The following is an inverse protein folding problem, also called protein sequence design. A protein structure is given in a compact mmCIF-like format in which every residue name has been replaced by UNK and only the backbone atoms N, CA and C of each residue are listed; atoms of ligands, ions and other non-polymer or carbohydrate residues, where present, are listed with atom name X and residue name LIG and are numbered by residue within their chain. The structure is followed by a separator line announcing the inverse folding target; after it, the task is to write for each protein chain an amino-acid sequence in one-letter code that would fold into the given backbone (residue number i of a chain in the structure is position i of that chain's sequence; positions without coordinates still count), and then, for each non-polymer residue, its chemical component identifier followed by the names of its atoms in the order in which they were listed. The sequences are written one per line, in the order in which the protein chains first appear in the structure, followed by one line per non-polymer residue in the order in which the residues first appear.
data_IF_983437307280
#
_entry.id   IF_983437307280
#
_cell.length_a   1.000
_cell.length_b   1.000
_cell.length_c   1.000
_cell.angle_alpha   90.00
_cell.angle_beta   90.00
_cell.angle_gamma   90.00
#
_symmetry.space_group_name_H-M   'P 1'
#
loop_
_entity.id
_entity.type
_entity.pdbx_description
1 polymer ?
#
# COMPACT_ATOMS: atom_id res chain seq x y z
N UNK A 1 -4.82 12.05 -8.81
CA UNK A 1 -5.42 11.90 -7.41
C UNK A 1 -4.24 11.16 -6.36
N UNK A 2 -3.74 11.19 -5.12
CA UNK A 2 -3.17 10.59 -4.54
C UNK A 2 -3.27 9.37 -3.54
N UNK A 3 -3.15 8.43 -2.99
CA UNK A 3 -3.99 7.71 -1.70
C UNK A 3 -2.56 7.80 -0.66
N UNK A 4 -2.89 8.41 0.63
CA UNK A 4 -2.13 8.46 1.35
C UNK A 4 -2.49 7.23 2.68
N UNK A 5 -1.33 6.81 2.67
CA UNK A 5 -1.35 5.53 3.39
C UNK A 5 0.21 5.44 4.81
N UNK A 6 -0.34 4.78 5.76
CA UNK A 6 0.38 5.18 7.01
C UNK A 6 1.47 4.31 6.70
N UNK A 7 3.41 5.01 7.67
CA UNK A 7 4.22 4.25 6.84
C UNK A 7 4.24 2.73 7.46
N UNK A 8 3.60 2.28 8.23
CA UNK A 8 3.87 0.83 9.06
C UNK A 8 3.12 -0.21 7.78
N UNK A 9 2.10 0.50 7.10
CA UNK A 9 1.39 -0.47 5.79
C UNK A 9 2.40 -0.22 4.48
N UNK A 10 2.94 0.76 4.50
CA UNK A 10 4.10 0.41 3.77
C UNK A 10 5.34 -0.02 3.59
N UNK A 11 5.73 -0.21 4.73
CA UNK A 11 6.75 -1.27 5.45
C UNK A 11 6.24 -2.55 5.03
N UNK A 12 5.34 -3.02 5.54
CA UNK A 12 4.39 -4.26 5.62
C UNK A 12 4.37 -4.69 3.89
N UNK A 13 4.09 -3.62 3.29
CA UNK A 13 3.81 -3.93 1.66
C UNK A 13 5.24 -4.12 1.12
N UNK A 14 6.27 -2.98 1.49
CA UNK A 14 7.83 -3.64 1.20
C UNK A 14 8.29 -4.68 1.16
N UNK A 15 7.96 -5.54 2.92
CA UNK A 15 8.67 -6.78 3.48
C UNK A 15 7.93 -7.80 2.54
N UNK A 16 6.53 -7.58 2.00
CA UNK A 16 6.02 -8.74 1.36
C UNK A 16 6.49 -8.83 0.12
N UNK A 17 6.68 -7.51 -0.71
CA UNK A 17 7.58 -7.32 -1.74
C UNK A 17 8.57 -8.41 -1.98
N UNK A 18 9.27 -8.01 -1.08
CA UNK A 18 10.96 -8.91 -0.29
C UNK A 18 10.31 -10.41 -0.71
N UNK A 19 9.55 -10.55 0.40
CA UNK A 19 9.24 -12.06 0.55
C UNK A 19 8.21 -13.19 -0.53
N UNK A 20 7.60 -11.76 -1.58
CA UNK A 20 7.71 -12.64 -2.52
C UNK A 20 7.90 -11.91 -3.73
N UNK A 21 9.00 -11.87 -3.96
CA UNK A 21 9.74 -11.12 -5.03
C UNK A 21 9.03 -10.63 -6.20
N UNK A 22 7.77 -9.61 -5.77
CA UNK A 22 6.80 -8.62 -6.42
C UNK A 22 7.58 -7.27 -6.39
N UNK A 23 7.84 -6.93 -8.09
CA UNK A 23 8.24 -5.97 -8.40
C UNK A 23 6.93 -4.54 -8.06
N UNK A 24 6.60 -4.39 -6.79
CA UNK A 24 6.11 -2.72 -6.27
C UNK A 24 6.70 -1.94 -6.56
N UNK A 25 5.52 -0.78 -6.67
CA UNK A 25 6.15 0.67 -7.11
C UNK A 25 7.35 1.10 -5.56
N UNK A 26 8.28 1.92 -5.54
CA UNK A 26 8.61 2.71 -4.46
C UNK A 26 7.45 3.22 -3.67
N UNK A 27 7.06 3.73 -2.78
CA UNK A 27 5.98 4.71 -2.34
C UNK A 27 7.28 5.66 -2.12
N UNK A 28 6.45 7.20 -2.68
CA UNK A 28 7.02 8.15 -1.93
C UNK A 28 6.71 9.04 -0.40
N UNK A 29 7.87 8.65 0.78
CA UNK A 29 7.36 8.57 1.98
C UNK A 29 8.30 9.99 2.25
N UNK A 30 7.17 10.07 3.55
CA UNK A 30 7.49 11.31 3.78
C UNK A 30 7.57 10.60 5.71
N UNK A 31 8.11 11.40 6.40
CA UNK A 31 8.24 11.39 7.76
C UNK A 31 7.31 10.82 8.63
N UNK A 32 5.89 10.78 8.63
CA UNK A 32 4.37 10.18 9.01
C UNK A 32 3.63 9.44 8.26
N UNK A 33 3.79 9.59 6.61
CA UNK A 33 3.04 8.82 5.71
C UNK A 33 3.89 8.53 4.33
N UNK A 34 3.18 7.67 3.59
CA UNK A 34 3.53 6.62 2.07
C UNK A 34 2.61 7.16 1.38
N UNK A 35 2.53 7.72 0.08
CA UNK A 35 1.78 8.79 -0.86
C UNK A 35 2.31 7.72 -1.65
N UNK A 36 1.13 6.86 -2.26
CA UNK A 36 1.04 6.23 -3.76
C UNK A 36 0.18 6.90 -4.32
N UNK A 37 0.31 7.20 -6.10
CA UNK A 37 -0.16 7.24 -7.24
C UNK A 37 -1.73 6.66 -7.06
N UNK A 38 -2.60 6.95 -7.37
CA UNK A 38 -3.58 5.69 -7.49
C UNK A 38 -3.38 5.06 -8.62
N UNK A 39 -2.75 5.09 -9.60
CA UNK A 39 -2.14 4.13 -10.64
C UNK A 39 -1.15 2.92 -10.01
N UNK A 40 -0.65 3.39 -8.89
CA UNK A 40 0.36 2.40 -8.52
C UNK A 40 -0.69 1.58 -7.32
N UNK A 41 -1.59 2.64 -7.23
CA UNK A 41 -1.93 1.65 -5.79
C UNK A 41 -3.04 0.34 -6.67
N UNK A 42 -3.62 0.73 -7.66
CA UNK A 42 -4.22 -0.20 -8.84
C UNK A 42 -3.54 -1.38 -9.29
N UNK A 43 -2.33 -1.09 -9.30
CA UNK A 43 -1.30 -2.07 -9.76
C UNK A 43 -0.44 -2.63 -9.15
N UNK A 44 -0.39 -2.24 -7.49
CA UNK A 44 0.04 -3.05 -6.15
C UNK A 44 -1.63 -4.08 -6.10
N UNK A 45 -2.64 -3.72 -5.52
CA UNK A 45 -3.80 -4.26 -5.65
C UNK A 45 -3.82 -5.48 -6.77
N UNK A 46 -3.72 -5.31 -8.13
CA UNK A 46 -4.05 -6.69 -8.82
C UNK A 46 -2.65 -7.85 -8.41
N UNK A 47 -1.57 -7.19 -7.96
CA UNK A 47 -0.51 -7.98 -7.86
C UNK A 47 -0.62 -8.76 -6.59
N UNK A 48 -1.38 -8.01 -5.55
CA UNK A 48 -1.72 -8.60 -4.41
C UNK A 48 -2.91 -9.57 -3.92
N UNK A 49 -3.71 -8.97 -5.35
CA UNK A 49 -4.91 -10.27 -5.27
C UNK A 49 -4.68 -11.58 -6.03
N UNK A 50 -3.71 -11.93 -6.51
CA UNK A 50 -3.44 -12.88 -6.82
C UNK A 50 -2.44 -13.88 -5.67
N UNK A 51 -2.21 -13.16 -5.02
CA UNK A 51 -1.39 -13.53 -3.44
C UNK A 51 -1.98 -13.99 -2.55
N UNK A 52 -3.67 -13.05 -2.47
CA UNK A 52 -5.13 -13.27 -1.67
C UNK A 52 -5.06 -14.77 -0.74
N UNK A 53 -4.67 -15.83 -2.03
CA UNK A 53 -5.31 -16.92 -1.72
C UNK A 53 -3.85 -17.90 -0.92
N UNK A 54 -2.78 -17.18 -1.21
CA UNK A 54 -1.13 -17.98 -0.70
C UNK A 54 -0.94 -17.27 0.64
N UNK A 55 -1.29 -16.01 0.70
CA UNK A 55 -1.06 -15.43 2.16
C UNK A 55 -2.06 -15.01 2.51
N UNK A 56 -2.26 -14.90 4.20
CA UNK A 56 -3.19 -14.08 4.79
C UNK A 56 -2.61 -12.43 5.25
N UNK A 57 -1.76 -12.49 5.34
CA UNK A 57 -0.89 -10.90 4.97
C UNK A 57 -1.35 -10.07 3.70
N UNK A 58 -0.97 -11.21 2.77
CA UNK A 58 -1.21 -10.31 1.46
C UNK A 58 -3.08 -9.95 1.15
N UNK A 59 -3.91 -10.75 2.31
CA UNK A 59 -5.44 -10.11 1.73
C UNK A 59 -5.27 -9.15 3.12
N UNK A 60 -4.78 -9.10 4.43
CA UNK A 60 -4.57 -8.01 5.22
C UNK A 60 -4.21 -6.65 4.54
N UNK A 61 -2.84 -6.32 3.86
CA UNK A 61 -3.02 -5.59 3.31
C UNK A 61 -3.39 -4.94 2.21
N UNK A 62 -4.32 -5.92 1.69
CA UNK A 62 -5.12 -5.75 0.15
C UNK A 62 -5.87 -4.84 1.02
N UNK A 63 -6.86 -5.55 2.35
CA UNK A 63 -8.14 -4.63 2.54
C UNK A 63 -7.89 -3.12 3.21
N UNK A 64 -6.83 -3.21 3.80
CA UNK A 64 -6.09 -2.11 4.46
C UNK A 64 -6.06 -1.34 3.04
N UNK A 65 -5.03 -1.29 2.20
CA UNK A 65 -5.26 -0.55 0.70
C UNK A 65 -6.31 -0.10 0.18
N UNK A 66 -6.87 -1.05 0.02
CA UNK A 66 -8.59 -0.61 -0.91
C UNK A 66 -9.41 -0.01 0.29
N UNK A 67 -9.21 0.39 1.52
CA UNK A 67 -9.92 1.16 2.86
C UNK A 67 -9.27 2.18 2.63
N UNK A 68 -8.01 2.56 2.20
CA UNK A 68 -7.29 3.85 2.09
C UNK A 68 -7.53 4.85 0.93
N UNK A 69 -7.66 3.82 0.02
CA UNK A 69 -8.06 4.30 -1.62
C UNK A 69 -9.35 4.90 -1.37
N UNK A 70 -10.39 4.27 -0.86
CA UNK A 70 -11.47 4.96 -0.95
C UNK A 70 -11.95 6.18 0.20
N UNK A 71 -10.85 5.50 1.05
CA UNK A 71 -10.71 7.49 2.02
C UNK A 71 -9.74 8.42 1.27
N UNK A 72 -10.91 9.26 0.90
CA UNK A 72 -10.46 11.12 0.45
C UNK A 72 -9.43 11.55 1.76
N UNK A 73 -8.44 10.91 2.04
CA UNK A 73 -7.62 11.78 3.37
C UNK A 73 -7.34 12.81 2.88
N UNK A 74 -7.43 14.06 3.23
CA UNK A 74 -6.79 15.12 3.06
C UNK A 74 -5.25 14.89 4.21
N UNK A 75 -3.90 15.42 3.55
CA UNK A 75 -3.09 15.02 3.89
C UNK A 75 -2.72 15.19 5.36
N UNK A 76 -2.41 14.67 6.14
CA UNK A 76 -2.62 14.49 7.55
C UNK A 76 -1.00 15.47 7.80
N UNK A 77 -1.22 16.79 8.68
CA UNK A 77 0.25 17.81 9.16
C UNK A 77 1.17 16.73 9.81
N UNK A 78 1.84 16.54 9.53
CA UNK A 78 3.06 15.97 10.29
C UNK A 78 3.41 17.41 11.69
N UNK A 79 2.96 16.22 12.79
CA UNK A 79 2.77 17.20 13.77
C UNK A 79 4.70 17.03 14.00
#
# INVERSE_FOLDING_TARGET
MVTVIPLALSEQLQALSIRHQLDLPIPLSSPCASYFPSEQVDAILARLQALRASSGEALAILQALAYYRQQICPPTPCA
#
